data_IF_758975942950
#
_entry.id   IF_758975942950
#
_cell.length_a   1.000
_cell.length_b   1.000
_cell.length_c   1.000
_cell.angle_alpha   90.00
_cell.angle_beta   90.00
_cell.angle_gamma   90.00
#
_symmetry.space_group_name_H-M   'P 1'
#
loop_
_entity.id
_entity.type
_entity.pdbx_description
1 polymer ?
#
# COMPACT_ATOMS: atom_id res chain seq x y z
N UNK A 1 -5.23 20.83 -4.11
CA UNK A 1 -5.78 20.30 -2.73
C UNK A 1 -6.97 19.42 -2.89
N UNK A 2 -6.96 18.40 -3.32
CA UNK A 2 -8.67 17.87 -2.99
C UNK A 2 -8.79 17.47 -1.50
N UNK A 3 -9.63 18.08 -1.00
CA UNK A 3 -10.17 18.14 0.58
C UNK A 3 -11.51 17.18 0.13
N UNK A 4 -11.08 15.63 0.61
CA UNK A 4 -12.07 14.63 1.04
C UNK A 4 -13.06 15.59 1.90
N UNK A 5 -14.10 15.01 1.99
CA UNK A 5 -14.83 15.42 3.21
C UNK A 5 -14.27 14.21 4.70
N UNK A 6 -14.93 14.66 6.09
CA UNK A 6 -14.91 13.68 6.82
C UNK A 6 -15.41 12.36 6.70
N UNK A 7 -17.12 12.12 6.13
CA UNK A 7 -17.31 10.68 5.64
C UNK A 7 -16.54 10.62 4.23
N UNK A 8 -16.27 11.35 3.24
CA UNK A 8 -15.34 10.05 2.05
C UNK A 8 -14.78 9.72 2.61
N UNK A 9 -13.47 10.19 3.61
CA UNK A 9 -12.85 9.86 4.45
C UNK A 9 -12.30 8.55 5.03
N UNK A 10 -13.68 8.69 5.92
CA UNK A 10 -13.75 7.51 6.78
C UNK A 10 -14.57 6.52 6.35
N UNK A 11 -15.10 6.75 4.62
CA UNK A 11 -15.90 6.08 3.78
C UNK A 11 -13.94 5.06 3.25
N UNK A 12 -13.66 5.88 2.63
CA UNK A 12 -12.02 4.94 2.24
C UNK A 12 -11.50 4.20 3.45
N UNK A 13 -11.22 5.06 4.32
CA UNK A 13 -10.59 4.38 5.73
C UNK A 13 -11.25 2.94 6.36
N UNK A 14 -13.00 2.87 5.93
CA UNK A 14 -13.57 1.71 6.23
C UNK A 14 -13.08 0.48 5.20
N UNK A 15 -13.51 1.12 3.57
CA UNK A 15 -12.85 0.28 2.52
C UNK A 15 -11.72 -0.41 2.86
N UNK A 16 -10.63 0.25 3.24
CA UNK A 16 -9.36 -0.18 3.58
C UNK A 16 -9.16 -0.61 4.63
N UNK A 17 -9.62 -0.77 5.88
CA UNK A 17 -9.81 -1.73 7.07
C UNK A 17 -10.33 -3.03 6.69
N UNK A 18 -11.28 -3.03 6.03
CA UNK A 18 -11.90 -4.51 5.63
C UNK A 18 -10.84 -5.49 4.21
N UNK A 19 -10.33 -4.03 3.65
CA UNK A 19 -9.31 -5.17 3.21
C UNK A 19 -7.92 -5.71 3.91
N UNK A 20 -7.40 -4.46 4.89
CA UNK A 20 -6.72 -4.88 5.69
C UNK A 20 -6.74 -6.07 6.44
N UNK A 21 -8.25 -6.51 6.98
CA UNK A 21 -8.31 -7.59 7.80
C UNK A 21 -8.44 -8.55 7.21
N UNK A 22 -8.79 -8.67 5.92
CA UNK A 22 -8.93 -9.65 4.68
C UNK A 22 -7.34 -10.10 4.68
N UNK A 23 -6.67 -9.47 4.59
CA UNK A 23 -5.18 -9.78 4.56
C UNK A 23 -4.46 -10.25 5.18
N UNK A 24 -5.19 -9.65 6.42
CA UNK A 24 -4.56 -10.22 7.98
C UNK A 24 -5.06 -11.51 8.36
N UNK A 25 -6.37 -12.68 7.53
CA UNK A 25 -6.97 -13.40 7.78
C UNK A 25 -5.84 -14.30 6.58
N UNK A 26 -5.80 -13.66 5.07
CA UNK A 26 -5.23 -14.98 4.14
C UNK A 26 -3.56 -15.27 4.62
N UNK A 27 -3.13 -14.21 5.21
CA UNK A 27 -1.96 -13.95 5.70
C UNK A 27 -1.15 -14.96 6.80
N UNK A 28 -2.86 -15.20 7.65
CA UNK A 28 -2.73 -16.04 8.83
C UNK A 28 -3.15 -17.24 8.60
N UNK A 29 -3.38 -17.83 7.31
CA UNK A 29 -4.00 -19.09 6.73
C UNK A 29 -2.17 -19.30 6.14
N UNK A 30 -1.85 -18.36 5.33
CA UNK A 30 -0.49 -18.67 4.69
C UNK A 30 0.89 -18.65 6.02
N UNK A 31 0.73 -18.41 6.83
CA UNK A 31 2.08 -18.84 7.60
C UNK A 31 1.34 -19.38 9.24
N UNK A 32 0.21 -20.21 8.88
CA UNK A 32 -0.36 -20.72 9.82
C UNK A 32 0.30 -20.57 11.41
N UNK A 33 -0.19 -19.13 11.69
CA UNK A 33 -0.09 -18.51 12.66
C UNK A 33 -0.68 -17.20 12.76
N UNK A 34 -1.65 -16.68 14.17
CA UNK A 34 -2.20 -15.46 13.86
C UNK A 34 -1.26 -13.84 13.29
N UNK A 35 -1.75 -13.74 12.28
CA UNK A 35 -1.26 -12.32 11.87
C UNK A 35 -2.59 -10.98 11.82
N UNK A 36 -2.12 -9.86 12.97
CA UNK A 36 -2.82 -9.09 13.10
C UNK A 36 -2.14 -7.68 12.39
N UNK A 37 -2.97 -7.09 11.30
CA UNK A 37 -3.22 -5.88 10.26
C UNK A 37 -3.81 -4.72 10.69
N UNK A 38 -3.16 -3.83 11.40
CA UNK A 38 -4.06 -2.09 11.81
C UNK A 38 -3.59 -1.55 10.64
N UNK A 39 -4.11 -0.49 10.46
CA UNK A 39 -4.18 0.78 9.88
C UNK A 39 -4.42 1.86 10.70
N UNK A 40 -3.51 2.26 11.27
CA UNK A 40 -3.98 3.75 12.34
C UNK A 40 -3.82 4.83 12.18
N UNK A 41 -3.82 5.27 10.54
CA UNK A 41 -4.13 6.81 10.04
C UNK A 41 -3.54 6.27 8.52
N UNK A 42 -4.47 6.98 8.09
CA UNK A 42 -4.81 7.29 6.63
C UNK A 42 -4.30 9.00 5.84
N UNK A 43 -3.46 9.17 5.24
CA UNK A 43 -3.29 10.60 5.06
C UNK A 43 -3.19 10.68 3.17
N UNK A 44 -3.35 11.68 3.01
CA UNK A 44 -3.53 11.97 1.71
C UNK A 44 -2.58 13.48 1.77
N UNK A 45 -1.58 13.33 0.86
CA UNK A 45 -0.77 14.19 0.51
C UNK A 45 -0.73 14.64 -0.75
N UNK A 46 -0.27 15.75 -1.62
CA UNK A 46 0.06 16.30 -2.69
C UNK A 46 1.40 15.46 -2.96
N UNK A 47 2.01 15.00 -3.99
CA UNK A 47 3.69 14.46 -4.38
C UNK A 47 4.48 15.84 -3.51
N UNK A 48 5.42 15.00 -2.85
CA UNK A 48 6.01 15.65 -2.05
C UNK A 48 7.10 16.60 -2.97
N UNK A 49 7.65 17.84 -3.08
CA UNK A 49 8.31 18.86 -3.38
C UNK A 49 9.84 18.18 -3.66
N UNK A 50 10.20 18.67 -4.42
CA UNK A 50 11.71 18.37 -4.98
C UNK A 50 12.62 18.89 -3.49
N UNK A 51 12.08 19.39 -2.99
CA UNK A 51 12.93 20.05 -1.58
C UNK A 51 12.44 19.12 -0.36
N UNK A 52 11.29 18.60 -0.46
CA UNK A 52 11.06 17.67 0.35
C UNK A 52 11.43 16.12 0.23
N UNK A 53 11.79 16.21 -1.09
CA UNK A 53 12.35 14.39 -1.01
C UNK A 53 14.11 15.00 -1.14
N UNK A 54 14.47 16.00 -1.10
CA UNK A 54 15.90 16.54 -0.90
C UNK A 54 16.47 16.43 0.85
N UNK A 55 15.64 16.26 1.40
CA UNK A 55 15.37 16.37 3.21
C UNK A 55 15.15 15.35 3.66
N UNK A 56 14.50 14.01 2.47
CA UNK A 56 14.29 12.64 3.02
C UNK A 56 15.01 11.87 3.05
N UNK A 57 14.57 10.79 4.87
CA UNK A 57 15.74 10.08 4.80
C UNK A 57 16.37 9.24 3.85
N UNK A 58 17.58 8.73 3.60
CA UNK A 58 17.94 8.03 2.68
C UNK A 58 18.47 6.82 3.22
N UNK A 59 17.55 6.09 3.61
CA UNK A 59 16.94 5.08 4.47
C UNK A 59 16.89 3.72 2.86
N UNK A 60 17.35 2.89 2.77
CA UNK A 60 17.26 2.03 1.74
C UNK A 60 15.95 1.14 2.85
N UNK A 61 14.50 1.45 1.56
CA UNK A 61 13.45 0.28 1.60
C UNK A 61 13.28 -0.71 0.22
N UNK A 62 12.93 -1.82 1.09
CA UNK A 62 12.75 -2.95 0.35
C UNK A 62 10.80 -2.93 -0.31
N UNK A 63 10.66 -2.52 -1.30
CA UNK A 63 8.82 -2.03 -1.58
C UNK A 63 8.52 -3.27 -3.14
N UNK A 64 7.15 -3.62 -2.69
CA UNK A 64 6.54 -4.29 -3.47
C UNK A 64 5.81 -3.48 -4.20
N UNK A 65 5.75 -3.19 -5.49
CA UNK A 65 4.77 -2.36 -6.30
C UNK A 65 3.68 -2.97 -7.55
N UNK A 66 2.53 -2.78 -7.15
CA UNK A 66 1.50 -3.18 -8.36
C UNK A 66 0.80 -2.27 -9.22
N UNK A 67 1.15 -1.90 -10.70
CA UNK A 67 0.11 -1.11 -11.59
C UNK A 67 -1.57 -1.59 -11.04
N UNK A 68 -2.76 -0.75 -10.99
CA UNK A 68 -3.92 -0.87 -11.07
C UNK A 68 -4.85 -0.24 -11.88
N UNK A 69 -5.81 -1.11 -12.56
CA UNK A 69 -6.90 -0.20 -13.34
C UNK A 69 -7.85 -0.41 -13.30
N UNK A 70 -8.92 0.14 -13.79
CA UNK A 70 -10.23 0.57 -13.52
C UNK A 70 -10.73 1.83 -13.94
N UNK A 71 -12.02 1.67 -13.32
CA UNK A 71 -12.38 3.50 -13.34
C UNK A 71 -11.51 4.42 -12.89
N UNK A 72 -10.45 4.29 -11.79
CA UNK A 72 -9.23 4.81 -11.73
C UNK A 72 -8.26 3.91 -11.88
N UNK A 73 -7.08 4.63 -12.30
CA UNK A 73 -5.80 4.19 -12.44
C UNK A 73 -4.86 4.42 -11.51
N UNK A 74 -3.41 3.66 -11.34
CA UNK A 74 -2.48 4.15 -9.97
C UNK A 74 -1.18 2.86 -9.90
N UNK A 75 -0.41 3.18 -8.77
CA UNK A 75 0.53 2.72 -8.48
C UNK A 75 0.15 2.46 -6.65
N UNK A 76 0.37 0.96 -6.53
CA UNK A 76 -0.22 0.45 -5.09
C UNK A 76 1.26 0.07 -4.75
N UNK A 77 1.77 0.28 -3.43
CA UNK A 77 3.10 0.07 -2.98
C UNK A 77 2.75 -0.81 -1.65
N UNK A 78 3.91 -1.36 -1.13
CA UNK A 78 4.21 -1.72 0.04
C UNK A 78 5.28 -1.83 0.24
N UNK A 79 6.13 -1.35 1.46
CA UNK A 79 7.44 -0.53 1.59
C UNK A 79 7.99 -0.29 2.81
N UNK A 80 8.94 -1.18 3.23
CA UNK A 80 9.31 -1.45 4.35
C UNK A 80 10.95 -1.19 4.34
N UNK A 81 11.33 -0.55 5.89
CA UNK A 81 12.78 -0.11 5.93
C UNK A 81 13.75 -1.50 5.58
N UNK A 82 14.63 -2.17 5.12
CA UNK A 82 15.43 -2.96 4.73
C UNK A 82 15.38 -4.22 6.28
N UNK A 83 15.53 -3.58 6.98
CA UNK A 83 15.67 -4.02 8.82
C UNK A 83 14.27 -4.78 8.36
N UNK A 84 13.02 -4.34 8.36
CA UNK A 84 11.76 -4.43 9.29
C UNK A 84 11.61 -5.97 7.95
N UNK A 85 11.66 -5.52 6.67
CA UNK A 85 11.63 -6.74 5.86
C UNK A 85 11.80 -7.86 6.53
N UNK A 86 13.16 -7.91 6.11
CA UNK A 86 13.84 -9.20 6.63
C UNK A 86 13.29 -9.55 7.85
N UNK A 87 13.04 -8.70 9.34
CA UNK A 87 11.94 -9.42 10.49
C UNK A 87 11.28 -10.64 9.66
N UNK A 88 10.38 -9.51 9.05
CA UNK A 88 8.39 -10.09 8.37
C UNK A 88 9.02 -11.03 7.69
N UNK A 89 10.31 -11.68 6.71
CA UNK A 89 10.92 -12.81 6.34
C UNK A 89 11.12 -13.77 6.79
N UNK A 90 11.87 -13.35 8.27
CA UNK A 90 11.80 -14.17 9.28
C UNK A 90 10.93 -14.94 10.05
N UNK A 91 10.13 -14.01 10.44
CA UNK A 91 8.66 -14.57 10.76
C UNK A 91 7.75 -15.42 9.89
N UNK A 92 7.74 -14.85 8.70
CA UNK A 92 6.63 -15.81 8.08
C UNK A 92 7.79 -17.12 7.77
N UNK A 93 8.89 -17.33 7.17
CA UNK A 93 9.28 -18.38 7.02
C UNK A 93 9.73 -19.42 8.61
N UNK A 94 9.91 -18.92 9.73
CA UNK A 94 9.78 -19.49 10.95
C UNK A 94 10.93 -20.23 10.94
N UNK A 95 11.94 -19.36 10.39
CA UNK A 95 13.76 -19.28 10.09
C UNK A 95 14.32 -18.40 11.40
N UNK A 96 15.04 -19.70 12.55
CA UNK A 96 15.89 -18.47 13.26
C UNK A 96 17.67 -18.26 12.58
N UNK A 97 17.99 -17.28 11.26
CA UNK A 97 18.83 -17.61 10.80
C UNK A 97 19.51 -15.92 11.02
N UNK A 98 20.41 -15.30 10.49
CA UNK A 98 21.04 -14.14 10.86
C UNK A 98 20.18 -13.61 9.24
N UNK A 99 19.41 -12.28 9.46
CA UNK A 99 18.64 -11.51 8.49
C UNK A 99 19.58 -11.11 6.84
N UNK A 100 21.22 -11.76 7.37
CA UNK A 100 22.15 -11.57 6.12
C UNK A 100 21.73 -12.65 5.16
N UNK A 101 21.33 -13.88 5.50
CA UNK A 101 21.07 -14.89 5.21
C UNK A 101 19.62 -15.40 4.37
N UNK A 102 18.76 -13.76 4.74
CA UNK A 102 17.44 -14.11 3.93
C UNK A 102 17.46 -13.11 2.80
N UNK A 103 18.59 -12.90 2.92
CA UNK A 103 18.59 -11.54 1.12
C UNK A 103 17.70 -12.46 -0.04
N UNK A 104 18.08 -13.68 0.17
CA UNK A 104 17.66 -14.63 -1.41
C UNK A 104 16.22 -14.76 -1.16
N UNK A 105 15.72 -14.58 0.35
CA UNK A 105 14.23 -15.13 0.01
C UNK A 105 13.50 -13.97 0.23
N UNK A 106 14.15 -13.31 0.39
CA UNK A 106 13.47 -11.01 0.55
C UNK A 106 12.44 -11.18 -0.71
N UNK A 107 12.93 -11.01 -1.75
CA UNK A 107 12.03 -10.66 -3.17
C UNK A 107 10.98 -11.65 -2.69
N UNK A 108 11.05 -12.98 -2.71
CA UNK A 108 9.80 -13.90 -2.90
C UNK A 108 8.99 -13.44 -1.90
N UNK A 109 9.34 -13.42 -0.90
CA UNK A 109 8.31 -13.50 -0.12
C UNK A 109 7.67 -12.22 0.47
N UNK A 110 8.24 -11.27 0.26
CA UNK A 110 6.97 -9.91 -0.15
C UNK A 110 7.08 -9.71 -1.10
N UNK A 111 7.35 -10.14 -2.29
CA UNK A 111 6.23 -10.53 -3.40
C UNK A 111 5.09 -10.61 -3.48
N UNK A 112 5.05 -11.98 -2.74
CA UNK A 112 4.14 -12.79 -1.97
C UNK A 112 3.01 -11.89 -0.90
N UNK A 113 3.74 -11.44 0.29
CA UNK A 113 2.99 -10.68 0.82
C UNK A 113 2.41 -9.50 0.14
N UNK A 114 3.14 -8.68 -0.25
CA UNK A 114 2.79 -7.28 -1.18
C UNK A 114 1.26 -7.84 -1.73
N UNK A 115 1.42 -9.18 -2.53
CA UNK A 115 0.25 -9.25 -3.29
C UNK A 115 -1.03 -9.65 -2.64
N UNK A 116 -0.87 -10.52 -1.43
CA UNK A 116 -1.92 -10.61 -0.54
C UNK A 116 -2.63 -9.32 -0.13
N UNK A 117 -1.75 -8.07 0.62
CA UNK A 117 -2.30 -7.03 1.03
C UNK A 117 -3.01 -5.95 -0.09
N UNK A 118 -1.90 -5.68 -0.99
CA UNK A 118 -2.29 -4.77 -2.40
C UNK A 118 -3.55 -5.41 -3.11
N UNK A 119 -3.53 -6.65 -2.97
CA UNK A 119 -4.89 -6.93 -3.43
C UNK A 119 -6.32 -6.78 -2.64
N UNK A 120 -5.80 -7.48 -1.47
CA UNK A 120 -7.26 -7.02 -0.63
C UNK A 120 -7.47 -5.64 -0.40
N UNK A 121 -6.91 -5.08 -0.68
CA UNK A 121 -7.28 -3.34 -0.17
C UNK A 121 -7.52 -2.98 -1.65
N UNK A 122 -7.35 -3.28 -2.77
CA UNK A 122 -8.16 -2.79 -4.25
C UNK A 122 -9.48 -3.74 -4.36
N UNK A 123 -9.24 -5.05 -3.56
CA UNK A 123 -10.66 -6.13 -3.64
C UNK A 123 -11.38 -5.57 -2.76
N UNK A 124 -11.38 -4.89 -1.80
CA UNK A 124 -12.49 -4.54 -0.96
C UNK A 124 -13.07 -3.17 -1.54
N UNK A 125 -11.95 -2.08 -2.16
CA UNK A 125 -12.51 -0.83 -2.55
C UNK A 125 -13.43 -1.38 -3.87
N UNK A 126 -12.74 -2.27 -4.41
CA UNK A 126 -13.65 -2.84 -6.11
C UNK A 126 -14.78 -3.56 -5.17
N UNK A 127 -14.97 -4.17 -4.45
CA UNK A 127 -16.19 -4.93 -4.30
C UNK A 127 -17.23 -4.23 -3.85
N UNK A 128 -17.04 -3.02 -2.57
CA UNK A 128 -18.08 -2.06 -1.74
C UNK A 128 -18.44 -1.56 -2.68
N UNK A 129 -18.06 -0.79 -3.67
CA UNK A 129 -17.88 0.46 -4.90
C UNK A 129 -18.38 0.00 -5.76
N UNK A 130 -18.67 -1.67 -6.33
CA UNK A 130 -19.05 -2.00 -7.12
C UNK A 130 -18.35 -2.07 -8.73
N UNK A 131 -17.28 -1.74 -8.75
CA UNK A 131 -16.60 -1.50 -9.74
C UNK A 131 -15.50 -2.32 -10.11
N UNK A 132 -15.24 -3.21 -11.11
CA UNK A 132 -13.63 -4.06 -11.25
C UNK A 132 -12.49 -3.31 -10.97
N UNK A 133 -11.55 -3.43 -10.66
CA UNK A 133 -10.14 -2.86 -10.23
C UNK A 133 -8.91 -4.23 -10.40
N UNK A 134 -8.54 -3.80 -11.74
CA UNK A 134 -7.75 -5.13 -11.80
C UNK A 134 -6.26 -4.74 -11.60
N UNK A 135 -4.97 -5.37 -11.27
CA UNK A 135 -3.90 -5.37 -10.72
C UNK A 135 -2.42 -6.09 -11.42
N UNK A 136 -1.79 -5.55 -11.80
CA UNK A 136 -0.23 -6.02 -11.93
C UNK A 136 0.04 -7.23 -11.67
N UNK A 137 0.98 -7.82 -11.94
CA UNK A 137 1.84 -8.80 -11.55
C UNK A 137 2.85 -8.08 -10.43
N UNK A 138 2.80 -7.97 -9.31
CA UNK A 138 4.12 -7.34 -8.41
C UNK A 138 5.11 -7.28 -8.94
N UNK A 139 6.01 -6.23 -8.68
CA UNK A 139 7.62 -6.38 -8.81
C UNK A 139 8.23 -5.69 -7.36
N UNK A 140 9.12 -6.12 -7.12
CA UNK A 140 10.17 -6.09 -6.06
C UNK A 140 10.60 -5.32 -6.36
N UNK A 141 11.38 -4.16 -5.50
CA UNK A 141 12.71 -2.79 -5.67
C UNK A 141 13.07 -2.88 -4.49
N UNK A 142 14.49 -3.04 -4.43
CA UNK A 142 15.33 -2.31 -3.08
C UNK A 142 16.42 -1.22 -3.56
N UNK A 143 15.80 0.06 -3.58
CA UNK A 143 16.25 1.19 -3.42
C UNK A 143 16.22 2.00 -1.63
N UNK A 144 16.96 2.97 -1.56
CA UNK A 144 16.89 4.31 -1.14
C UNK A 144 15.28 4.95 -1.25
N UNK A 145 14.69 5.28 -0.38
CA UNK A 145 13.96 5.88 0.08
C UNK A 145 13.27 6.70 -1.09
N UNK A 146 13.87 8.07 -1.09
CA UNK A 146 14.46 9.22 -2.02
C UNK A 146 13.79 9.06 -3.35
N UNK A 147 14.78 7.86 -4.02
CA UNK A 147 14.84 6.88 -5.25
C UNK A 147 13.35 6.21 -5.33
N UNK A 148 12.71 5.90 -4.50
CA UNK A 148 11.55 5.24 -4.49
C UNK A 148 10.24 6.11 -4.76
N UNK A 149 10.50 6.74 -4.10
CA UNK A 149 9.59 8.16 -4.87
C UNK A 149 9.79 8.76 -6.30
N UNK A 150 11.09 8.93 -6.65
CA UNK A 150 11.66 9.57 -7.87
C UNK A 150 11.29 8.98 -8.79
N UNK A 151 11.20 7.64 -8.68
CA UNK A 151 11.45 6.72 -10.03
C UNK A 151 10.32 7.22 -11.00
N UNK A 152 10.72 7.83 -11.96
CA UNK A 152 9.70 8.26 -13.10
C UNK A 152 8.78 7.24 -13.25
N UNK A 153 7.54 7.90 -12.93
CA UNK A 153 6.07 7.90 -13.92
C UNK A 153 7.02 7.85 -15.16
N UNK A 154 7.33 6.74 -16.08
CA UNK A 154 8.16 6.67 -17.08
C UNK A 154 6.44 7.04 -18.37
N UNK A 155 6.72 8.31 -19.07
CA UNK A 155 5.66 8.35 -19.93
C UNK A 155 4.91 10.24 -19.56
N UNK A 156 5.70 10.75 -20.17
CA UNK A 156 5.69 12.47 -20.15
C UNK A 156 4.11 12.80 -20.45
N UNK A 157 3.96 13.57 -19.07
CA UNK A 157 3.30 14.94 -19.10
C UNK A 157 2.97 15.73 -17.41
N UNK A 158 3.65 16.85 -18.11
CA UNK A 158 3.92 18.03 -17.83
C UNK A 158 3.25 18.68 -16.78
N UNK A 159 1.89 17.70 -16.23
CA UNK A 159 1.21 18.72 -16.10
C UNK A 159 -0.04 18.17 -14.99
N UNK A 160 0.50 17.14 -14.08
CA UNK A 160 -0.29 16.44 -13.11
C UNK A 160 0.38 16.00 -11.90
N UNK A 161 0.33 17.08 -11.00
CA UNK A 161 0.62 16.44 -9.44
C UNK A 161 0.28 15.36 -9.25
N UNK A 162 0.95 14.16 -8.62
CA UNK A 162 0.14 13.29 -8.52
C UNK A 162 -0.51 12.84 -7.12
N UNK A 163 -1.34 12.80 -6.41
CA UNK A 163 -1.82 12.35 -5.25
C UNK A 163 -1.63 11.38 -4.77
N UNK A 164 -0.57 11.45 -3.55
CA UNK A 164 0.13 10.17 -2.83
C UNK A 164 -1.20 9.90 -1.22
N UNK A 165 -2.02 8.83 -1.74
CA UNK A 165 -2.65 8.22 -0.16
C UNK A 165 -1.51 7.70 0.02
N UNK A 166 -1.21 8.17 1.62
CA UNK A 166 -0.22 6.68 2.41
C UNK A 166 -1.11 6.86 3.48
N UNK A 167 -0.86 4.82 3.78
CA UNK A 167 -1.52 4.00 5.12
C UNK A 167 -0.23 3.89 5.49
N UNK A 168 -0.52 4.00 6.87
CA UNK A 168 0.57 3.48 8.10
C UNK A 168 0.24 2.39 8.49
N UNK A 169 0.94 0.52 8.39
CA UNK A 169 0.25 -0.16 8.54
C UNK A 169 1.30 -0.54 9.24
N UNK A 170 0.78 -1.23 10.65
CA UNK A 170 1.52 -2.14 11.66
C UNK A 170 0.90 -3.68 11.39
N UNK A 171 1.92 -4.27 11.22
CA UNK A 171 2.22 -5.76 11.19
C UNK A 171 2.70 -6.52 12.38
N UNK A 172 1.75 -6.95 13.29
CA UNK A 172 1.88 -7.78 14.55
C UNK A 172 1.64 -9.23 14.41
N UNK A 173 3.00 -9.73 14.35
CA UNK A 173 3.48 -11.49 14.13
C UNK A 173 4.03 -11.50 15.46
N UNK A 174 3.38 -12.49 16.52
CA UNK A 174 3.61 -12.98 17.77
C UNK A 174 4.45 -11.96 19.04
N UNK A 175 5.16 -11.68 18.65
CA UNK A 175 6.08 -10.37 19.61
C UNK A 175 6.66 -9.35 18.55
N UNK A 176 6.65 -9.47 17.22
CA UNK A 176 7.43 -8.63 16.47
C UNK A 176 6.16 -7.23 16.02
N UNK A 177 6.61 -6.63 16.32
CA UNK A 177 5.58 -4.94 15.67
C UNK A 177 6.82 -4.29 14.63
N UNK A 178 6.15 -4.92 13.32
CA UNK A 178 6.80 -4.63 12.29
C UNK A 178 5.79 -3.42 11.52
N UNK A 179 6.50 -2.34 11.46
CA UNK A 179 6.03 -1.22 10.85
C UNK A 179 6.51 -1.28 9.28
N UNK A 180 5.20 -0.90 8.50
CA UNK A 180 5.49 -0.54 7.21
C UNK A 180 4.09 0.39 5.86
N UNK A 181 4.58 0.78 5.04
CA UNK A 181 3.84 1.33 4.60
C UNK A 181 2.84 0.93 3.48
N UNK A 182 1.36 1.23 3.07
CA UNK A 182 0.90 1.11 2.32
C UNK A 182 0.93 2.34 1.06
N UNK A 183 0.97 2.43 0.37
CA UNK A 183 0.85 3.72 -0.58
C UNK A 183 0.72 3.37 -1.73
N UNK A 184 -0.73 4.43 -2.30
CA UNK A 184 -1.29 4.51 -3.29
C UNK A 184 -0.97 6.04 -4.06
N UNK A 185 -0.62 5.69 -5.52
CA UNK A 185 -0.20 6.92 -5.94
C UNK A 185 -1.08 7.02 -6.89
N UNK A 186 -1.84 7.78 -7.27
CA UNK A 186 -2.84 8.38 -8.15
C UNK A 186 -2.37 9.41 -9.18
N UNK A 187 -2.66 9.53 -10.14
CA UNK A 187 -3.03 11.17 -10.44
C UNK A 187 -4.30 12.03 -9.97
N UNK A 188 -4.89 13.20 -10.27
CA UNK A 188 -5.69 13.93 -10.06
C UNK A 188 -6.99 13.44 -10.49
N UNK A 189 -6.85 12.97 -11.59
CA UNK A 189 -8.07 12.21 -12.29
C UNK A 189 -8.06 11.26 -11.45
N UNK A 190 -7.87 10.11 -11.12
CA UNK A 190 -8.03 8.95 -10.37
C UNK A 190 -8.22 8.52 -9.09
N UNK A 191 -7.89 10.14 -8.62
CA UNK A 191 -8.66 10.15 -6.91
C UNK A 191 -9.68 10.98 -6.88
N UNK A 192 -10.07 11.97 -8.04
CA UNK A 192 -11.42 12.31 -8.62
C UNK A 192 -12.65 11.46 -8.76
N UNK A 193 -11.80 10.01 -9.59
CA UNK A 193 -13.11 9.20 -9.38
C UNK A 193 -13.35 8.52 -8.46
N UNK A 194 -12.03 8.19 -7.72
CA UNK A 194 -12.45 7.33 -6.47
C UNK A 194 -12.93 8.24 -5.46
N UNK A 195 -13.48 9.46 -5.69
CA UNK A 195 -14.39 9.84 -4.57
C UNK A 195 -15.61 10.15 -5.63
N UNK A 196 -16.08 10.31 -6.49
CA UNK A 196 -16.86 10.65 -7.14
C UNK A 196 -17.90 8.73 -6.93
N UNK A 197 -17.16 7.90 -6.56
CA UNK A 197 -17.67 6.66 -6.52
C UNK A 197 -17.95 6.62 -5.41
N UNK A 198 -17.08 6.88 -4.18
CA UNK A 198 -17.38 6.80 -2.69
C UNK A 198 -18.26 7.70 -2.28
N UNK A 199 -19.19 8.76 -3.21
CA UNK A 199 -20.31 9.76 -3.08
C UNK A 199 -21.48 9.08 -3.24
N UNK A 200 -21.56 8.65 -4.66
CA UNK A 200 -22.30 7.08 -5.44
C UNK A 200 -22.90 6.28 -4.28
N UNK A 201 -21.79 5.81 -3.66
CA UNK A 201 -22.20 4.70 -2.76
C UNK A 201 -22.58 4.99 -1.17
N UNK A 202 -22.22 6.55 -0.73
CA UNK A 202 -22.71 6.81 0.25
C UNK A 202 -24.29 7.43 0.37
N UNK A 203 -24.48 8.03 -1.42
CA UNK A 203 -25.66 8.72 -1.52
C UNK A 203 -27.03 7.10 -1.44
N UNK A 204 -26.52 5.97 -2.27
CA UNK A 204 -27.12 4.92 -2.06
C UNK A 204 -27.43 3.94 -1.05
N UNK A 205 -26.31 4.34 0.40
CA UNK A 205 -26.48 3.76 1.52
C UNK A 205 -27.60 4.47 2.47
N UNK A 206 -28.00 5.56 2.28
CA UNK A 206 -28.82 6.60 3.03
C UNK A 206 -30.17 6.98 2.58
N UNK A 207 -30.43 6.17 1.14
CA UNK A 207 -31.68 6.54 0.82
C UNK A 207 -32.99 4.82 0.89
#
# INVERSE_FOLDING_TARGET
>A
MIELTELEHDTISELINIGVGRAASSLSEMVDQPVELTVPAISFVERFSDSELANAPTEVVSAVSQSFHGPFTGEAMLVFPEVRSLELVRSLLKVDVPLDTLTDLEQEALMEVGNIILNACLGSISNVLGEPINCSMPTFRKRETRALLDDDTAGGSTATNPVLMILHVQFMLRQNDIDGYVLFVMDLESIQMLRELVRRFLANSLG
#
